data_IF_438371679271
#
_entry.id   IF_438371679271
#
_cell.length_a   1.000
_cell.length_b   1.000
_cell.length_c   1.000
_cell.angle_alpha   90.00
_cell.angle_beta   90.00
_cell.angle_gamma   90.00
#
_symmetry.space_group_name_H-M   'P 1'
#
loop_
_entity.id
_entity.type
_entity.pdbx_description
1 polymer ?
#
# COMPACT_ATOMS: atom_id res chain seq x y z
N UNK A 1 14.98 -17.87 1.51
CA UNK A 1 14.85 -16.37 1.22
C UNK A 1 13.03 -16.86 1.14
N UNK A 2 12.56 -15.59 2.32
CA UNK A 2 11.27 -15.91 2.72
C UNK A 2 10.09 -14.54 2.29
N UNK A 3 9.39 -14.34 1.46
CA UNK A 3 8.35 -13.60 0.33
C UNK A 3 7.47 -13.50 1.81
N UNK A 4 6.27 -12.35 2.44
CA UNK A 4 5.52 -12.22 3.15
C UNK A 4 4.49 -11.51 1.83
N UNK A 5 3.06 -11.78 1.84
CA UNK A 5 2.49 -11.80 1.06
C UNK A 5 1.01 -11.55 1.99
N UNK A 6 1.03 -10.19 1.88
CA UNK A 6 0.21 -9.34 2.60
C UNK A 6 -1.15 -9.24 1.37
N UNK A 7 -2.15 -9.11 2.15
CA UNK A 7 -3.47 -9.33 1.13
C UNK A 7 -4.22 -8.04 1.55
N UNK A 8 -4.31 -7.26 0.25
CA UNK A 8 -4.45 -5.57 0.15
C UNK A 8 -5.54 -5.01 -0.85
N UNK A 9 -7.11 -5.97 -0.27
CA UNK A 9 -7.68 -5.40 -1.74
C UNK A 9 -8.42 -4.04 -1.44
N UNK A 10 -8.76 -3.67 -2.43
CA UNK A 10 -9.25 -1.99 -2.99
C UNK A 10 -9.52 -1.77 -4.71
N UNK A 11 -8.24 -1.82 -4.57
CA UNK A 11 -7.82 -1.65 -6.38
C UNK A 11 -8.37 -2.72 -6.91
N UNK A 12 -8.15 -4.18 -6.40
CA UNK A 12 -8.67 -5.18 -7.02
C UNK A 12 -9.13 -6.31 -6.25
N UNK A 13 -10.14 -6.88 -6.16
CA UNK A 13 -10.36 -8.28 -4.89
C UNK A 13 -9.10 -9.14 -4.42
N UNK A 14 -8.46 -8.93 -5.81
CA UNK A 14 -6.94 -9.83 -5.26
C UNK A 14 -5.49 -9.30 -4.88
N UNK A 15 -5.91 -7.70 -4.51
CA UNK A 15 -4.75 -7.30 -5.00
C UNK A 15 -3.62 -7.59 -3.27
N UNK A 16 -2.53 -7.79 -3.52
CA UNK A 16 -1.42 -7.84 -2.50
C UNK A 16 -0.15 -7.31 -2.56
N UNK A 17 0.55 -6.81 -1.14
CA UNK A 17 1.72 -6.50 -1.61
C UNK A 17 2.78 -7.69 -0.68
N UNK A 18 4.52 -7.18 -1.09
CA UNK A 18 5.28 -8.41 -0.86
C UNK A 18 5.96 -7.67 -0.33
N UNK A 19 6.59 -8.61 0.60
CA UNK A 19 7.89 -7.85 2.16
C UNK A 19 8.94 -8.66 1.51
N UNK A 20 9.93 -8.13 1.41
CA UNK A 20 10.90 -8.84 1.46
C UNK A 20 12.50 -7.95 2.03
N UNK A 21 12.60 -8.09 3.48
CA UNK A 21 13.60 -7.44 4.28
C UNK A 21 12.59 -5.85 4.72
N UNK A 22 13.01 -5.13 4.59
CA UNK A 22 13.21 -3.73 4.73
C UNK A 22 12.03 -3.17 3.11
N UNK A 23 11.77 -4.17 2.47
CA UNK A 23 11.10 -3.89 0.66
C UNK A 23 9.70 -3.95 0.99
N UNK A 24 8.61 -2.93 0.56
CA UNK A 24 7.09 -3.48 0.54
C UNK A 24 7.12 -2.85 -0.66
N UNK A 25 6.87 -3.94 -1.73
CA UNK A 25 6.10 -3.98 -3.22
C UNK A 25 4.74 -3.90 -3.03
N UNK A 26 4.24 -2.60 -3.36
CA UNK A 26 3.16 -1.83 -2.99
C UNK A 26 1.87 -2.22 -4.10
N UNK A 27 2.64 -2.43 -5.11
CA UNK A 27 1.77 -2.13 -6.73
C UNK A 27 0.64 -1.66 -6.53
N UNK A 28 -0.31 -1.72 -6.89
CA UNK A 28 -1.47 -0.73 -7.29
C UNK A 28 -2.02 0.00 -6.14
N UNK A 29 -1.38 -0.62 -4.73
CA UNK A 29 -2.48 -0.40 -3.50
C UNK A 29 -1.90 1.12 -3.07
N UNK A 30 -0.35 1.23 -2.62
CA UNK A 30 -0.20 2.48 -2.12
C UNK A 30 0.97 2.97 -2.59
N UNK A 31 0.91 4.28 -3.44
CA UNK A 31 1.84 5.49 -3.86
C UNK A 31 2.35 6.40 -3.17
N UNK A 32 3.39 6.70 -3.80
CA UNK A 32 3.90 8.02 -2.86
C UNK A 32 2.89 9.19 -3.17
N UNK A 33 2.32 9.85 -1.84
CA UNK A 33 1.54 10.56 -1.77
C UNK A 33 -0.08 10.15 -2.63
N UNK A 34 -0.46 9.18 -2.57
CA UNK A 34 -1.71 8.55 -2.85
C UNK A 34 -1.85 7.16 -3.22
N UNK A 35 -2.89 6.69 -3.47
CA UNK A 35 -3.12 5.33 -3.87
C UNK A 35 -4.29 4.84 -4.80
N UNK A 36 -3.92 3.42 -5.43
CA UNK A 36 -4.76 2.62 -6.32
C UNK A 36 -5.89 3.25 -6.80
N UNK A 37 -6.75 3.14 -7.53
CA UNK A 37 -7.96 3.86 -8.17
C UNK A 37 -9.08 2.67 -7.73
N UNK A 38 -10.21 2.82 -7.09
CA UNK A 38 -11.10 1.98 -6.45
C UNK A 38 -12.48 2.33 -6.99
N UNK A 39 -12.78 2.57 -8.60
CA UNK A 39 -14.15 3.12 -8.97
C UNK A 39 -13.88 1.97 -10.16
N UNK A 40 -12.81 1.22 -10.71
CA UNK A 40 -13.07 -0.37 -11.46
C UNK A 40 -13.73 -1.11 -10.92
N UNK A 41 -14.33 -1.87 -11.94
CA UNK A 41 -15.18 -3.33 -11.52
C UNK A 41 -13.24 -4.04 -10.74
N UNK A 42 -14.50 -4.51 -9.66
CA UNK A 42 -13.50 -5.30 -7.79
C UNK A 42 -12.76 -4.40 -7.45
N UNK A 43 -12.87 -2.79 -8.01
CA UNK A 43 -12.40 -2.04 -7.04
C UNK A 43 -13.57 -1.89 -5.79
N UNK A 44 -13.06 -1.35 -4.36
CA UNK A 44 -13.67 -1.53 -3.04
C UNK A 44 -13.48 -0.35 -1.98
N UNK A 45 -13.50 1.10 -2.17
CA UNK A 45 -13.02 1.99 -1.63
C UNK A 45 -12.93 1.71 0.16
N UNK A 46 -13.78 1.21 0.57
CA UNK A 46 -13.67 0.35 1.85
C UNK A 46 -12.74 -0.01 2.39
N UNK A 47 -12.81 -1.37 1.44
CA UNK A 47 -11.54 -2.36 1.61
C UNK A 47 -10.11 -1.80 1.26
N UNK A 48 -10.22 -0.83 0.68
CA UNK A 48 -8.69 -0.13 0.14
C UNK A 48 -8.37 0.97 1.22
N UNK A 49 -9.13 1.54 2.00
CA UNK A 49 -9.23 1.86 3.43
C UNK A 49 -8.63 1.76 4.69
N UNK A 50 -9.33 0.02 4.67
CA UNK A 50 -8.85 -1.02 5.37
C UNK A 50 -7.65 -1.47 5.20
N UNK A 51 -6.90 -1.59 3.65
CA UNK A 51 -6.02 -2.36 2.97
C UNK A 51 -4.99 -1.15 3.87
N UNK A 52 -4.82 0.05 2.92
CA UNK A 52 -4.01 1.39 3.53
C UNK A 52 -3.75 1.54 5.05
N UNK A 53 -5.22 1.03 5.94
CA UNK A 53 -4.66 1.11 7.53
C UNK A 53 -4.08 0.11 8.22
N UNK A 54 -4.02 -0.86 7.23
CA UNK A 54 -2.77 -2.16 7.45
C UNK A 54 -1.62 -1.94 7.61
N UNK A 55 -0.96 -1.56 6.37
CA UNK A 55 0.19 -0.45 5.96
C UNK A 55 0.65 0.27 6.82
N UNK A 56 -0.05 1.65 7.03
CA UNK A 56 0.31 2.16 8.01
C UNK A 56 0.64 2.28 9.53
N UNK A 57 0.01 0.24 10.01
CA UNK A 57 0.73 0.35 11.13
C UNK A 57 1.83 -0.94 10.83
N UNK A 58 2.50 -0.90 9.56
CA UNK A 58 3.65 -1.28 9.69
C UNK A 58 4.94 -0.94 9.95
N UNK A 59 6.12 -1.01 9.78
CA UNK A 59 7.25 -0.90 10.46
C UNK A 59 7.61 0.74 10.02
N UNK A 60 7.72 1.30 10.31
CA UNK A 60 8.33 3.02 9.44
C UNK A 60 9.01 3.38 8.68
N UNK A 61 10.49 2.20 8.77
CA UNK A 61 11.38 2.58 8.05
C UNK A 61 11.30 1.29 6.84
N UNK A 62 10.13 0.58 6.30
CA UNK A 62 10.00 -0.22 5.28
C UNK A 62 10.32 0.87 4.12
N UNK A 63 10.68 0.36 2.92
CA UNK A 63 10.87 1.65 1.39
C UNK A 63 10.00 0.82 0.77
N UNK A 64 8.81 1.52 0.39
CA UNK A 64 7.93 1.06 -0.71
C UNK A 64 8.25 1.40 -1.74
N UNK A 65 7.75 0.11 -2.78
CA UNK A 65 8.17 0.20 -3.88
C UNK A 65 6.77 0.12 -5.16
N UNK A 66 6.49 1.33 -5.41
CA UNK A 66 4.64 1.22 -5.78
C UNK A 66 5.07 0.85 -7.12
N UNK A 67 3.43 0.12 -7.92
CA UNK A 67 3.54 -0.18 -9.16
C UNK A 67 3.76 0.88 -9.76
N UNK A 68 3.66 2.48 -9.45
CA UNK A 68 3.33 3.43 -10.50
C UNK A 68 4.50 4.60 -9.22
N UNK A 69 5.33 5.13 -10.27
CA UNK A 69 6.05 6.56 -9.34
C UNK A 69 6.98 6.24 -8.23
N UNK A 70 7.28 6.86 -7.93
CA UNK A 70 8.61 6.97 -7.41
C UNK A 70 8.65 6.07 -5.88
N UNK A 71 9.56 5.14 -5.34
CA UNK A 71 9.65 4.93 -3.91
C UNK A 71 9.49 6.09 -3.15
N UNK A 72 9.15 5.54 -1.55
CA UNK A 72 8.87 6.17 -0.65
C UNK A 72 9.38 5.28 0.76
N UNK A 73 8.77 5.92 1.66
CA UNK A 73 8.66 4.69 3.32
C UNK A 73 7.45 4.92 3.61
N UNK A 74 6.76 3.99 4.73
CA UNK A 74 5.86 3.96 5.49
C UNK A 74 5.82 5.30 6.35
N UNK A 75 6.94 5.68 6.57
CA UNK A 75 7.05 6.70 7.82
C UNK A 75 6.77 8.03 6.44
N UNK A 76 7.12 8.26 5.64
CA UNK A 76 6.78 9.77 4.87
C UNK A 76 5.31 9.48 4.39
N UNK A 77 4.93 8.34 3.94
CA UNK A 77 3.41 7.96 3.50
C UNK A 77 2.97 8.31 4.74
N UNK A 78 2.74 7.73 6.36
CA UNK A 78 1.91 8.26 7.27
C UNK A 78 2.17 10.07 7.28
N UNK A 79 3.35 10.40 7.15
CA UNK A 79 3.23 11.59 7.33
C UNK A 79 2.84 12.76 6.70
N UNK A 80 2.64 12.29 5.30
CA UNK A 80 2.11 13.41 4.13
C UNK A 80 1.45 12.63 2.79
N UNK A 81 0.76 11.45 3.10
CA UNK A 81 0.25 11.29 1.98
C UNK A 81 -1.67 11.10 2.74
N UNK A 82 -2.21 11.99 2.14
CA UNK A 82 -3.78 12.25 3.14
C UNK A 82 -4.61 10.92 3.18
N UNK A 83 -4.29 9.30 1.80
CA UNK A 83 -5.26 8.64 1.91
C UNK A 83 -4.72 7.59 3.70
N UNK A 84 -3.27 7.67 3.82
CA UNK A 84 -2.92 7.14 5.09
C UNK A 84 -2.80 8.03 6.36
N UNK A 85 -3.69 9.14 6.22
CA UNK A 85 -3.65 10.00 7.43
C UNK A 85 -5.38 9.74 7.95
N UNK A 86 -5.46 8.92 8.57
CA UNK A 86 -7.23 7.84 8.64
C UNK A 86 -7.15 8.61 10.43
#
# INVERSE_FOLDING_TARGET
LSIKVIHTPGHTKGGVCYMYRDMLFTGDTLFAGSMGRTDLYGGNEEHMNNSLRKLSEMEENLTIYPGHGPKSTIKIEKETNPFLRL
#
